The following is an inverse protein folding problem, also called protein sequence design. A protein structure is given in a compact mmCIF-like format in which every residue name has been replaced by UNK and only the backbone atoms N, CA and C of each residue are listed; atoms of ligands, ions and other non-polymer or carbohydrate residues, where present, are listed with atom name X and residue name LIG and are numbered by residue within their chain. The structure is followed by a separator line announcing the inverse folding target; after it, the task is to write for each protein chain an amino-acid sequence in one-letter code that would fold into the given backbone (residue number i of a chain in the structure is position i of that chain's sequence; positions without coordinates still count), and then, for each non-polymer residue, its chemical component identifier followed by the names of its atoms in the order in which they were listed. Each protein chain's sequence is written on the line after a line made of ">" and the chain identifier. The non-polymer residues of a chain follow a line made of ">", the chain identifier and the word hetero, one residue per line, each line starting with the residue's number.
data_IF_094325133346
#
_entry.id   IF_094325133346
#
_cell.length_a   1.000
_cell.length_b   1.000
_cell.length_c   1.000
_cell.angle_alpha   90.00
_cell.angle_beta   90.00
_cell.angle_gamma   90.00
#
_symmetry.space_group_name_H-M   'P 1'
#
loop_
_entity.id
_entity.type
_entity.pdbx_description
1 polymer ?
#
# COMPACT_ATOMS: atom_id res chain seq x y z
N UNK A 1 9.43 5.65 -27.73
CA UNK A 1 9.06 6.68 -26.61
C UNK A 1 9.39 6.58 -25.35
N UNK A 2 9.69 7.07 -24.56
CA UNK A 2 10.15 6.67 -23.20
C UNK A 2 9.00 6.38 -22.37
N UNK A 3 9.03 5.54 -21.75
CA UNK A 3 7.89 5.57 -20.70
C UNK A 3 7.75 6.45 -19.36
N UNK A 4 6.33 6.70 -19.35
CA UNK A 4 6.35 8.33 -18.74
C UNK A 4 5.21 7.81 -17.69
N UNK A 5 5.45 7.67 -16.64
CA UNK A 5 4.53 8.02 -15.45
C UNK A 5 3.57 8.51 -14.97
N UNK A 6 2.81 8.86 -14.43
CA UNK A 6 2.02 9.84 -13.58
C UNK A 6 2.36 9.58 -11.99
N UNK A 7 3.13 10.65 -11.71
CA UNK A 7 3.37 10.19 -10.08
C UNK A 7 3.18 11.31 -9.61
N UNK A 8 2.48 11.21 -8.61
CA UNK A 8 2.19 12.13 -7.31
C UNK A 8 3.28 12.84 -6.31
N UNK A 9 4.40 12.18 -5.77
CA UNK A 9 5.11 12.55 -5.39
C UNK A 9 6.47 11.07 -5.08
N UNK A 10 7.63 11.18 -5.04
CA UNK A 10 8.25 10.54 -4.45
C UNK A 10 9.36 10.94 -3.44
N UNK A 11 9.13 10.13 -2.24
CA UNK A 11 10.37 11.16 -1.20
C UNK A 11 10.08 9.40 -0.25
N UNK A 12 12.06 9.64 0.74
CA UNK A 12 12.21 9.05 1.90
C UNK A 12 11.70 8.98 2.89
N UNK A 13 11.30 7.98 3.36
CA UNK A 13 10.76 7.85 5.04
C UNK A 13 10.63 6.90 5.28
N UNK A 14 10.24 6.48 6.82
CA UNK A 14 9.86 4.97 7.19
C UNK A 14 8.53 4.41 6.74
N UNK A 15 8.67 3.21 6.64
CA UNK A 15 6.98 2.58 6.18
C UNK A 15 6.49 2.60 7.60
N UNK A 16 5.28 3.16 7.50
CA UNK A 16 4.25 3.51 8.37
C UNK A 16 3.45 2.45 9.36
N UNK A 17 3.35 1.50 7.85
CA UNK A 17 2.04 0.22 7.89
C UNK A 17 2.65 -0.66 7.94
N UNK A 18 1.64 -2.22 8.07
CA UNK A 18 2.19 -3.62 8.22
C UNK A 18 3.51 -4.43 8.70
N UNK A 19 3.56 -5.43 7.84
CA UNK A 19 5.25 -6.21 8.09
C UNK A 19 6.45 -4.89 8.40
N UNK A 20 6.65 -4.17 7.11
CA UNK A 20 7.78 -3.23 7.33
C UNK A 20 7.76 -2.01 8.06
N UNK A 21 6.68 -2.11 8.78
CA UNK A 21 6.70 -0.94 10.17
C UNK A 21 8.10 -0.70 10.27
N UNK A 22 8.32 0.93 10.17
CA UNK A 22 9.66 1.04 10.84
C UNK A 22 11.21 1.53 9.92
N UNK A 23 11.06 0.42 8.67
CA UNK A 23 11.80 0.63 7.89
C UNK A 23 12.03 1.70 6.66
N UNK A 24 13.43 2.03 6.68
CA UNK A 24 13.65 3.61 5.91
C UNK A 24 13.29 2.85 4.21
N UNK A 25 12.52 3.60 3.72
CA UNK A 25 12.18 3.25 2.43
C UNK A 25 11.89 4.16 1.95
N UNK A 26 11.98 4.00 0.23
CA UNK A 26 11.57 5.07 -1.23
C UNK A 26 10.41 5.16 -1.34
N UNK A 27 9.32 5.62 -1.05
CA UNK A 27 8.02 5.61 -1.98
C UNK A 27 8.05 6.10 -3.04
N UNK A 28 7.46 5.75 -4.15
CA UNK A 28 7.42 5.89 -5.39
C UNK A 28 5.26 6.13 -5.48
N UNK A 29 5.24 7.07 -5.61
CA UNK A 29 3.73 7.37 -5.18
C UNK A 29 2.60 7.41 -6.34
N UNK A 30 2.04 6.97 -7.09
CA UNK A 30 1.54 7.03 -8.54
C UNK A 30 0.19 7.96 -8.15
N UNK A 31 0.19 8.50 -9.24
CA UNK A 31 -1.45 9.29 -9.38
C UNK A 31 -2.12 8.45 -9.71
N UNK A 32 -3.41 8.60 -9.20
CA UNK A 32 -5.15 8.51 -10.22
C UNK A 32 -5.37 6.79 -9.34
N UNK A 33 -6.52 6.55 -9.20
CA UNK A 33 -6.87 5.71 -8.92
C UNK A 33 -7.99 5.10 -9.43
N UNK A 34 -8.06 3.93 -10.14
CA UNK A 34 -9.74 3.30 -10.40
C UNK A 34 -10.93 3.19 -9.42
N UNK A 35 -10.65 3.41 -7.86
CA UNK A 35 -11.42 3.71 -6.63
C UNK A 35 -11.61 4.49 -5.98
N UNK A 36 -13.14 4.83 -5.60
CA UNK A 36 -12.91 6.14 -4.76
C UNK A 36 -13.17 5.82 -3.11
N UNK A 37 -12.25 5.25 -2.30
CA UNK A 37 -12.68 4.63 -1.01
C UNK A 37 -13.16 6.32 0.18
N UNK A 38 -14.03 5.99 0.64
CA UNK A 38 -14.61 7.62 2.15
C UNK A 38 -13.01 7.68 2.84
N UNK A 39 -12.67 6.74 2.71
CA UNK A 39 -11.76 6.92 3.89
C UNK A 39 -9.97 7.17 2.94
N UNK A 40 -10.53 7.34 2.18
CA UNK A 40 -8.87 7.58 1.59
C UNK A 40 -7.79 9.16 2.12
N UNK A 41 -7.06 8.84 2.36
CA UNK A 41 -6.44 9.82 2.56
C UNK A 41 -5.07 10.26 1.54
N UNK A 42 -5.19 9.68 0.23
CA UNK A 42 -4.12 10.32 -0.73
C UNK A 42 -4.56 11.46 -1.33
N UNK A 43 -4.19 12.22 -1.71
CA UNK A 43 -4.67 13.67 -2.69
C UNK A 43 -4.45 13.09 -3.95
N UNK A 44 -5.30 12.77 -4.90
CA UNK A 44 -4.61 12.92 -6.77
C UNK A 44 -4.76 13.94 -7.27
N UNK A 45 -4.84 15.08 -6.71
CA UNK A 45 -4.98 16.28 -7.62
C UNK A 45 -3.92 16.56 -8.20
N UNK A 46 -2.58 16.21 -7.44
CA UNK A 46 -1.46 17.05 -8.25
C UNK A 46 -0.54 15.78 -8.70
N UNK A 47 -0.06 15.70 -10.03
CA UNK A 47 0.56 14.65 -11.12
C UNK A 47 1.43 15.28 -11.85
N UNK A 48 2.81 14.72 -11.79
CA UNK A 48 3.82 15.35 -12.44
C UNK A 48 3.80 13.48 -13.33
N UNK A 49 4.19 13.89 -14.97
CA UNK A 49 4.60 13.08 -15.46
C UNK A 49 6.34 13.11 -15.09
N UNK A 50 6.73 12.07 -14.97
CA UNK A 50 8.09 11.51 -14.65
C UNK A 50 8.82 10.29 -15.63
N UNK A 51 9.80 10.69 -16.63
CA UNK A 51 10.43 9.41 -17.46
C UNK A 51 10.69 8.14 -16.30
N UNK A 52 11.07 7.32 -16.44
CA UNK A 52 11.99 5.85 -16.31
C UNK A 52 13.11 6.34 -15.51
N UNK A 53 14.28 7.34 -16.45
CA UNK A 53 15.40 7.94 -15.80
C UNK A 53 15.69 8.62 -14.93
N UNK A 54 13.98 9.47 -15.09
CA UNK A 54 14.02 10.38 -13.55
C UNK A 54 13.61 9.73 -12.43
N UNK A 55 12.74 8.43 -12.24
CA UNK A 55 12.47 7.71 -11.50
C UNK A 55 13.85 7.03 -10.57
N UNK A 56 14.29 6.54 -11.84
CA UNK A 56 15.84 5.63 -11.36
C UNK A 56 16.80 6.82 -10.62
N UNK A 57 17.24 7.64 -11.44
CA UNK A 57 17.84 8.96 -10.88
C UNK A 57 17.08 8.99 -9.21
N UNK A 58 16.09 9.63 -9.05
CA UNK A 58 15.57 9.22 -7.24
C UNK A 58 16.21 8.36 -6.51
N UNK A 59 15.56 7.19 -7.15
CA UNK A 59 15.80 5.49 -6.29
C UNK A 59 17.59 5.63 -6.22
N UNK A 60 18.38 5.91 -7.55
CA UNK A 60 19.72 5.84 -7.13
C UNK A 60 20.25 6.55 -6.00
N UNK A 61 19.73 8.03 -5.69
CA UNK A 61 20.35 8.67 -5.11
C UNK A 61 19.93 8.48 -3.76
N UNK A 62 18.74 7.72 -3.44
CA UNK A 62 18.29 7.20 -1.85
C UNK A 62 18.84 6.32 -1.41
N UNK A 63 19.14 6.41 0.01
CA UNK A 63 20.28 5.00 0.48
C UNK A 63 19.41 4.12 0.83
N UNK A 64 17.80 4.16 1.06
CA UNK A 64 17.10 2.56 1.55
C UNK A 64 17.11 1.78 0.31
N UNK A 65 17.33 0.54 0.75
CA UNK A 65 17.59 -0.68 -0.32
C UNK A 65 15.27 -0.74 -1.07
N UNK A 66 15.00 -0.72 0.82
CA UNK A 66 13.51 -0.38 0.42
C UNK A 66 12.57 0.42 -0.54
N UNK A 67 12.12 0.09 -1.85
CA UNK A 67 11.04 0.95 -2.63
C UNK A 67 9.78 0.58 -2.54
N UNK A 68 8.95 1.16 -1.89
CA UNK A 68 7.16 1.21 -1.87
C UNK A 68 6.66 1.71 -2.99
N UNK A 69 6.30 0.73 -4.33
CA UNK A 69 5.31 1.24 -4.79
C UNK A 69 4.06 1.55 -4.31
N UNK A 70 3.48 2.75 -4.32
CA UNK A 70 1.98 3.10 -3.48
C UNK A 70 1.04 4.00 -4.53
N UNK A 71 0.58 4.27 -3.76
CA UNK A 71 -0.48 6.03 -4.27
C UNK A 71 -1.78 6.15 -4.10
N UNK A 72 -2.24 6.16 -5.94
CA UNK A 72 -3.80 5.95 -5.78
C UNK A 72 -3.62 4.20 -5.99
N UNK A 73 -3.45 4.00 -7.46
CA UNK A 73 -3.32 2.40 -7.52
C UNK A 73 -2.04 2.02 -8.76
N UNK A 74 -1.16 1.63 -7.76
CA UNK A 74 -0.16 1.36 -8.67
C UNK A 74 0.25 0.35 -10.13
N UNK A 75 -0.43 -0.38 -10.24
CA UNK A 75 -1.06 -1.40 -10.93
C UNK A 75 -1.53 -1.11 -12.41
N UNK A 76 -2.04 0.32 -12.03
CA UNK A 76 -2.91 1.36 -13.52
C UNK A 76 -1.90 1.45 -14.11
N UNK A 77 -0.30 1.38 -13.72
CA UNK A 77 1.06 2.37 -14.20
C UNK A 77 2.01 1.55 -14.07
N UNK A 78 2.66 1.07 -13.14
CA UNK A 78 3.69 0.08 -12.92
C UNK A 78 3.79 -1.29 -13.62
N UNK A 79 4.82 -1.20 -14.13
CA UNK A 79 5.39 -2.25 -15.28
C UNK A 79 6.88 -2.80 -15.10
N UNK A 80 7.08 -3.82 -16.03
CA UNK A 80 8.41 -4.95 -15.24
C UNK A 80 9.59 -3.92 -15.67
N UNK A 81 9.41 -2.97 -16.74
CA UNK A 81 10.45 -1.92 -17.00
C UNK A 81 11.22 -1.57 -15.54
N UNK A 82 10.11 -0.61 -15.21
CA UNK A 82 10.50 -0.01 -14.02
C UNK A 82 10.69 -1.04 -12.38
N UNK A 83 10.17 -2.45 -12.82
CA UNK A 83 10.81 -2.77 -11.71
C UNK A 83 12.00 -3.36 -11.73
N UNK A 84 12.56 -3.81 -13.28
CA UNK A 84 13.94 -4.59 -13.43
C UNK A 84 15.18 -3.40 -13.36
N UNK A 85 14.21 -2.21 -13.50
CA UNK A 85 15.55 -0.84 -13.31
C UNK A 85 15.70 -0.42 -11.87
N UNK A 86 14.90 -0.92 -11.16
CA UNK A 86 14.94 -0.76 -9.61
C UNK A 86 15.53 -1.95 -9.02
N UNK A 87 15.31 -3.29 -9.71
CA UNK A 87 16.39 -4.38 -9.14
C UNK A 87 18.03 -3.78 -9.84
N UNK A 88 18.12 -3.58 -10.71
CA UNK A 88 18.98 -2.78 -11.34
C UNK A 88 20.05 -2.13 -10.20
N UNK A 89 19.73 -1.62 -9.89
CA UNK A 89 20.15 -0.42 -8.38
C UNK A 89 19.94 -1.38 -7.50
N UNK A 90 19.93 -2.78 -7.12
CA UNK A 90 19.72 -3.62 -5.90
C UNK A 90 18.51 -3.07 -4.91
N UNK A 91 17.79 -2.60 -5.44
CA UNK A 91 16.43 -2.24 -4.69
C UNK A 91 16.00 -3.63 -4.48
N UNK A 92 14.82 -3.69 -3.07
CA UNK A 92 13.63 -4.49 -2.80
C UNK A 92 12.45 -4.10 -3.11
N UNK A 93 11.23 -3.88 -3.83
CA UNK A 93 10.51 -3.59 -4.69
C UNK A 93 9.27 -4.22 -4.08
N UNK A 94 8.51 -3.50 -3.33
CA UNK A 94 7.27 -3.84 -2.52
C UNK A 94 5.82 -2.71 -3.36
N UNK A 95 5.51 -3.57 -3.20
CA UNK A 95 4.33 -2.86 -3.85
C UNK A 95 2.73 -2.76 -3.15
N UNK A 96 2.26 -1.91 -2.85
CA UNK A 96 0.73 -1.75 -2.16
C UNK A 96 -0.15 -1.62 -2.88
N UNK A 97 -1.28 -2.70 -3.25
CA UNK A 97 -2.39 -2.67 -4.62
C UNK A 97 -3.66 -2.52 -3.62
N UNK A 98 -4.67 -2.37 -4.35
CA UNK A 98 -5.98 -2.62 -3.89
C UNK A 98 -6.53 -4.21 -4.43
N UNK A 99 -5.97 -4.86 -5.34
CA UNK A 99 -6.13 -5.93 -6.11
C UNK A 99 -6.56 -6.07 -7.37
N UNK A 100 -6.99 -5.12 -7.76
CA UNK A 100 -8.40 -5.33 -8.92
C UNK A 100 -7.73 -5.29 -9.78
N UNK A 101 -6.19 -5.37 -10.09
CA UNK A 101 -5.59 -5.64 -11.80
C UNK A 101 -4.18 -6.30 -11.15
N UNK A 102 -4.09 -6.81 -12.62
CA UNK A 102 -2.69 -8.12 -12.18
C UNK A 102 -1.23 -7.24 -11.74
N UNK A 103 -0.31 -7.68 -11.63
CA UNK A 103 0.86 -6.95 -10.60
C UNK A 103 1.85 -6.85 -12.06
N UNK A 104 2.83 -6.63 -12.53
CA UNK A 104 4.26 -7.12 -13.24
C UNK A 104 4.94 -7.77 -12.13
N UNK A 105 5.58 -8.51 -13.12
CA UNK A 105 6.57 -9.29 -12.52
C UNK A 105 7.92 -8.90 -11.87
N UNK A 106 8.09 -9.70 -10.72
CA UNK A 106 9.14 -9.47 -10.68
C UNK A 106 9.12 -8.85 -8.71
N UNK A 107 8.30 -8.33 -8.67
CA UNK A 107 7.75 -7.81 -7.42
C UNK A 107 8.00 -8.58 -5.97
N UNK A 108 8.86 -8.28 -4.83
CA UNK A 108 9.66 -8.89 -4.26
C UNK A 108 8.30 -9.25 -2.82
N UNK A 109 7.77 -8.27 -2.86
CA UNK A 109 6.45 -7.94 -1.77
C UNK A 109 5.25 -7.43 -2.30
N UNK A 110 4.43 -8.07 -1.94
CA UNK A 110 3.43 -7.82 -2.49
C UNK A 110 2.20 -7.47 -0.94
N UNK A 111 2.04 -6.51 -1.10
CA UNK A 111 0.85 -5.66 0.04
C UNK A 111 -0.61 -5.81 -0.65
N UNK A 112 -1.72 -6.84 -0.19
CA UNK A 112 -2.93 -6.22 -1.24
C UNK A 112 -4.20 -6.22 0.14
N UNK A 113 -4.49 -4.71 -0.51
CA UNK A 113 -5.16 -4.17 1.14
C UNK A 113 -6.79 -3.81 -0.14
N UNK A 114 -7.31 -4.83 0.15
CA UNK A 114 -9.24 -5.22 -0.25
C UNK A 114 -10.06 -3.89 0.11
N UNK A 115 -11.00 -3.65 -1.30
CA UNK A 115 -11.81 -2.74 -0.69
C UNK A 115 -13.33 -2.82 -1.35
N UNK A 116 -13.12 -4.11 -1.39
CA UNK A 116 -14.50 -4.76 -1.69
C UNK A 116 -15.73 -4.70 -0.85
N UNK A 117 -15.43 -4.48 0.42
CA UNK A 117 -16.42 -4.07 1.80
C UNK A 117 -16.84 -2.46 1.72
N UNK A 118 -16.11 -1.79 0.78
CA UNK A 118 -16.32 -0.18 1.28
C UNK A 118 -16.73 0.14 -0.48
N UNK A 119 -16.42 -0.35 -1.20
CA UNK A 119 -16.60 0.05 -2.82
C UNK A 119 -16.97 -0.76 -3.89
N UNK A 120 -18.35 -0.58 -4.56
CA UNK A 120 -18.71 -1.37 -5.78
C UNK A 120 -17.81 -1.53 -6.72
N UNK A 121 -17.61 -2.45 -7.15
CA UNK A 121 -16.94 -2.96 -8.41
C UNK A 121 -15.15 -3.12 -8.13
N UNK A 122 -14.61 -3.35 -7.11
CA UNK A 122 -13.43 -3.52 -6.43
C UNK A 122 -13.29 -4.97 -6.62
N UNK A 123 -13.67 -5.62 -7.47
CA UNK A 123 -13.21 -6.91 -7.94
C UNK A 123 -11.84 -7.49 -7.76
N UNK A 124 -12.00 -8.44 -6.72
CA UNK A 124 -10.14 -8.73 -6.32
C UNK A 124 -9.92 -10.01 -7.22
N UNK A 125 -8.56 -9.55 -8.16
CA UNK A 125 -8.46 -10.67 -9.03
C UNK A 125 -7.07 -11.05 -8.74
N UNK A 126 -5.98 -11.08 -7.72
CA UNK A 126 -5.31 -11.10 -7.41
C UNK A 126 -5.44 -12.29 -6.16
N UNK A 127 -5.24 -13.82 -6.26
CA UNK A 127 -5.48 -14.78 -5.56
C UNK A 127 -4.38 -15.07 -4.69
N UNK A 128 -2.82 -14.45 -4.51
CA UNK A 128 -2.24 -14.54 -3.27
C UNK A 128 -1.25 -13.02 -3.50
N UNK A 129 -1.01 -13.28 -1.93
CA UNK A 129 0.41 -11.95 -1.88
C UNK A 129 0.88 -12.06 -0.41
N UNK A 130 1.85 -11.34 0.12
CA UNK A 130 2.93 -11.79 1.00
C UNK A 130 2.17 -11.07 2.10
N UNK A 131 1.53 -10.21 2.25
CA UNK A 131 0.54 -9.70 3.18
C UNK A 131 -1.10 -8.87 2.62
N UNK A 132 -1.78 -9.46 3.55
CA UNK A 132 -3.04 -8.71 3.56
C UNK A 132 -3.07 -7.89 4.69
N UNK A 133 -3.75 -6.78 4.01
CA UNK A 133 -3.78 -5.46 5.25
C UNK A 133 -4.85 -4.84 4.67
N UNK A 134 -6.24 -5.68 5.98
CA UNK A 134 -7.37 -5.09 5.46
C UNK A 134 -8.03 -3.46 6.46
N UNK A 135 -8.82 -2.75 5.83
CA UNK A 135 -9.35 -1.68 6.62
C UNK A 135 -9.89 -2.46 7.45
N UNK A 136 -9.89 -2.11 9.18
CA UNK A 136 -11.35 -2.24 10.01
C UNK A 136 -12.23 -1.02 10.26
N UNK A 137 -13.47 -0.96 10.12
CA UNK A 137 -14.33 0.22 10.84
C UNK A 137 -15.02 -0.24 11.93
N UNK A 138 -15.06 -1.44 12.14
CA UNK A 138 -15.80 -1.79 13.72
C UNK A 138 -16.61 -3.08 13.04
N UNK A 139 -16.35 -2.95 11.31
CA UNK A 139 -17.19 -4.52 10.95
C UNK A 139 -16.44 -5.57 10.83
N UNK A 140 -16.57 -6.65 11.19
CA UNK A 140 -15.68 -7.85 10.91
C UNK A 140 -15.54 -8.13 9.39
N UNK A 141 -14.06 -8.43 9.38
CA UNK A 141 -13.99 -8.20 7.49
C UNK A 141 -14.39 -9.28 7.13
N UNK A 142 -14.40 -9.57 5.55
CA UNK A 142 -14.60 -11.13 4.90
C UNK A 142 -13.74 -11.17 5.11
N UNK A 143 -13.72 -12.78 5.51
CA UNK A 143 -13.10 -13.94 5.33
C UNK A 143 -11.86 -14.25 4.47
N UNK A 144 -11.79 -13.69 2.98
CA UNK A 144 -10.89 -13.40 2.22
C UNK A 144 -10.18 -15.08 1.82
N UNK A 145 -10.50 -15.90 2.03
CA UNK A 145 -10.42 -17.32 2.31
C UNK A 145 -9.58 -18.26 0.80
N UNK A 146 -10.27 -17.48 0.12
CA UNK A 146 -9.21 -17.48 -1.23
C UNK A 146 -8.17 -16.91 -1.80
N UNK A 147 -7.32 -16.36 -0.87
CA UNK A 147 -6.14 -15.35 -1.10
C UNK A 147 -5.05 -16.40 0.10
N UNK A 148 -4.54 -16.64 -1.25
CA UNK A 148 -3.53 -16.92 -0.22
C UNK A 148 -2.09 -15.88 0.66
N UNK A 149 -1.98 -15.61 1.42
CA UNK A 149 -1.52 -14.73 2.01
C UNK A 149 -0.43 -15.73 3.44
N UNK A 150 0.97 -15.19 3.62
CA UNK A 150 1.68 -15.67 4.66
C UNK A 150 1.08 -14.51 6.10
N UNK A 151 0.89 -13.41 5.60
CA UNK A 151 0.55 -12.33 6.65
C UNK A 151 -0.70 -11.63 6.67
N UNK A 152 -1.33 -11.67 7.64
CA UNK A 152 -2.58 -10.80 7.68
C UNK A 152 -2.34 -9.52 8.73
N UNK A 153 -2.95 -8.56 8.53
CA UNK A 153 -2.89 -7.50 9.35
C UNK A 153 -4.50 -6.84 8.96
N UNK A 154 -4.88 -6.40 10.38
CA UNK A 154 -6.23 -5.43 10.53
C UNK A 154 -5.73 -3.94 10.63
N UNK A 155 -5.89 -3.00 10.17
CA UNK A 155 -5.48 -1.59 9.89
C UNK A 155 -7.06 -0.80 10.82
N UNK A 156 -6.99 -0.63 11.67
CA UNK A 156 -8.53 0.63 12.16
C UNK A 156 -8.21 1.73 11.42
N UNK A 157 -9.55 1.84 10.55
CA UNK A 157 -9.53 3.29 9.79
C UNK A 157 -9.68 4.86 10.62
N UNK A 158 -8.91 5.09 10.28
CA UNK A 158 -8.94 6.96 10.36
C UNK A 158 -10.30 7.33 9.94
N UNK A 159 -10.65 7.91 10.86
CA UNK A 159 -12.09 8.76 10.54
C UNK A 159 -12.28 10.22 10.29
N UNK A 160 -10.98 10.86 10.68
CA UNK A 160 -10.72 11.85 11.07
C UNK A 160 -11.02 12.40 12.72
N UNK A 161 -11.90 11.61 13.30
CA UNK A 161 -12.58 11.86 14.38
C UNK A 161 -12.08 10.60 16.03
N UNK A 162 -11.01 11.60 16.59
CA UNK A 162 -10.36 10.86 17.59
C UNK A 162 -11.79 9.91 18.35
N UNK A 163 -12.40 10.60 18.82
CA UNK A 163 -13.41 9.47 19.66
C UNK A 163 -14.26 8.23 18.58
N UNK A 164 -14.51 8.31 17.68
CA UNK A 164 -14.41 7.57 16.81
C UNK A 164 -13.22 5.90 16.46
N UNK A 165 -12.00 6.43 16.48
CA UNK A 165 -10.86 5.94 15.96
C UNK A 165 -10.71 4.92 17.04
N UNK A 166 -10.63 5.96 18.55
CA UNK A 166 -10.39 5.01 19.56
C UNK A 166 -11.41 3.56 19.63
N UNK A 167 -12.80 4.15 19.47
CA UNK A 167 -13.58 2.68 18.84
C UNK A 167 -13.36 1.63 18.25
N UNK A 168 -13.18 2.19 16.96
CA UNK A 168 -12.33 1.78 15.99
C UNK A 168 -11.30 0.28 16.42
N UNK A 169 -10.37 1.23 16.98
CA UNK A 169 -9.11 0.71 17.87
C UNK A 169 -9.45 -0.55 18.62
N UNK A 170 -10.57 0.05 19.17
CA UNK A 170 -10.51 -1.21 21.06
C UNK A 170 -11.36 -2.24 19.96
N UNK A 171 -12.36 -1.78 19.09
CA UNK A 171 -12.62 -3.40 18.54
C UNK A 171 -11.77 -4.38 17.83
N UNK A 172 -11.34 -3.79 17.27
CA UNK A 172 -10.16 -4.16 16.25
C UNK A 172 -9.02 -5.08 17.17
N UNK A 173 -8.81 -4.52 18.12
CA UNK A 173 -7.90 -5.12 19.11
C UNK A 173 -8.56 -6.52 20.02
N UNK A 174 -9.91 -6.12 20.53
CA UNK A 174 -10.78 -7.52 20.44
C UNK A 174 -11.20 -8.43 19.38
N UNK A 175 -11.07 -7.94 18.19
CA UNK A 175 -11.86 -8.93 16.94
C UNK A 175 -10.15 -10.08 17.12
N UNK A 176 -8.83 -9.19 16.95
CA UNK A 176 -7.53 -9.66 17.21
C UNK A 176 -7.53 -10.96 17.96
N UNK A 177 -7.87 -10.57 19.44
CA UNK A 177 -7.58 -11.91 20.34
C UNK A 177 -8.34 -12.41 20.13
N UNK A 178 -9.70 -12.81 19.42
CA UNK A 178 -10.86 -13.90 18.78
C UNK A 178 -9.57 -14.65 17.47
N UNK A 179 -9.19 -14.03 17.11
CA UNK A 179 -8.87 -13.97 15.74
C UNK A 179 -7.50 -14.32 15.30
N UNK A 180 -6.44 -14.60 16.33
CA UNK A 180 -5.17 -14.59 16.52
C UNK A 180 -4.01 -14.62 15.22
N UNK A 181 -4.45 -14.98 14.22
CA UNK A 181 -3.96 -15.29 12.53
C UNK A 181 -4.05 -13.75 12.42
N UNK A 182 -4.66 -12.69 12.87
CA UNK A 182 -4.49 -11.13 12.23
C UNK A 182 -3.64 -10.45 13.24
N UNK A 183 -2.76 -9.94 12.87
CA UNK A 183 -1.86 -8.99 13.51
C UNK A 183 -1.80 -7.26 13.32
N UNK A 184 -2.02 -6.47 14.36
CA UNK A 184 -2.17 -5.23 14.21
C UNK A 184 -1.23 -3.96 13.34
N UNK A 185 -2.10 -4.04 12.25
CA UNK A 185 -1.09 -2.73 11.68
C UNK A 185 -2.14 -1.30 11.93
N UNK A 186 -0.60 0.10 12.20
CA UNK A 186 -1.14 1.51 12.84
C UNK A 186 -0.88 2.10 11.35
N UNK A 187 -1.04 3.04 11.62
CA UNK A 187 -0.87 4.06 10.53
C UNK A 187 0.55 5.23 11.36
N UNK A 188 1.51 4.25 12.04
CA UNK A 188 2.33 5.15 12.92
C UNK A 188 3.21 6.38 12.52
N UNK A 189 3.63 6.36 11.00
CA UNK A 189 3.69 7.71 10.29
C UNK A 189 2.84 8.89 11.15
N UNK A 190 1.49 8.37 11.20
CA UNK A 190 0.58 9.37 11.61
C UNK A 190 1.03 9.85 13.13
N UNK A 191 1.65 9.08 14.03
CA UNK A 191 1.55 9.17 15.51
C UNK A 191 3.40 9.95 15.88
N UNK A 192 4.27 9.39 15.04
CA UNK A 192 5.47 10.44 14.76
C UNK A 192 5.62 11.41 14.33
N UNK A 193 4.60 11.87 13.68
CA UNK A 193 4.45 12.69 12.27
C UNK A 193 5.48 13.33 11.36
N UNK A 194 5.55 12.08 10.76
CA UNK A 194 6.53 11.96 9.60
C UNK A 194 5.43 11.57 8.46
N UNK A 195 6.10 11.49 7.39
CA UNK A 195 5.48 11.29 5.74
C UNK A 195 5.58 10.43 5.35
#
# INVERSE_FOLDING_TARGET
>A
MTAAYRINEVFYSLQGEGFFTGTPSLFIRFAGCNLQCPFCDTSHADARRMTLEEIVREAAQCPARHVVLTGGEPSLQADGVLVDELHALGKFVAVETNGTHALPKGIDWVTLSPKDAFVRHADIVLSRCDELKVVFDGTPPPPYSAIETSHRFLQPCDTGNAAQNQKILSAAVDFMKAHPQWRLSLQTHKFIGIR
#
